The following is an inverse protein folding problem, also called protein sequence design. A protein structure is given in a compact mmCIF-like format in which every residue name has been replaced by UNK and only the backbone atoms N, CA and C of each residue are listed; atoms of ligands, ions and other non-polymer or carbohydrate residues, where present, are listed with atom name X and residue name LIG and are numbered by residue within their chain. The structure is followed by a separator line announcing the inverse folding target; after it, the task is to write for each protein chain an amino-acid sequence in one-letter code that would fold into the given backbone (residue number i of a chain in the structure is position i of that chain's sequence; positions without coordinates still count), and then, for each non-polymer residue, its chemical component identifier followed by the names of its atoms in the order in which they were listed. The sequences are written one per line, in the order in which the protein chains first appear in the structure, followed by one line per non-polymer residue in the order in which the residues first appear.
data_IF_168828232494
#
_entry.id   IF_168828232494
#
_cell.length_a   1.000
_cell.length_b   1.000
_cell.length_c   1.000
_cell.angle_alpha   90.00
_cell.angle_beta   90.00
_cell.angle_gamma   90.00
#
_symmetry.space_group_name_H-M   'P 1'
#
loop_
_entity.id
_entity.type
_entity.pdbx_description
1 polymer ?
#
# COMPACT_ATOMS: atom_id res chain seq x y z
N UNK A 1 -64.56 -26.58 9.03
CA UNK A 1 -63.39 -26.23 9.85
C UNK A 1 -62.36 -26.80 8.40
N UNK A 2 -61.49 -25.85 7.52
CA UNK A 2 -61.15 -26.14 6.62
C UNK A 2 -59.38 -25.90 7.25
N UNK A 3 -58.56 -27.09 7.27
CA UNK A 3 -57.30 -27.28 7.47
C UNK A 3 -56.27 -26.65 6.42
N UNK A 4 -55.58 -25.58 6.10
CA UNK A 4 -55.16 -25.26 5.04
C UNK A 4 -53.27 -25.85 5.08
N UNK A 5 -53.46 -26.65 4.70
CA UNK A 5 -51.62 -27.59 5.12
C UNK A 5 -50.88 -26.35 4.44
N UNK A 6 -49.84 -25.84 4.80
CA UNK A 6 -49.05 -24.69 4.41
C UNK A 6 -47.53 -25.86 3.94
N UNK A 7 -47.51 -25.80 3.03
CA UNK A 7 -46.35 -26.44 2.08
C UNK A 7 -45.24 -25.78 2.79
N UNK A 8 -44.36 -25.54 3.32
CA UNK A 8 -43.04 -25.40 3.09
C UNK A 8 -42.21 -26.03 2.37
N UNK A 9 -41.87 -24.91 1.26
CA UNK A 9 -41.02 -25.31 0.43
C UNK A 9 -39.59 -24.81 0.81
N UNK A 10 -38.89 -25.84 0.87
CA UNK A 10 -37.21 -26.20 1.39
C UNK A 10 -36.34 -25.51 0.57
N UNK A 11 -36.07 -24.36 0.44
CA UNK A 11 -35.08 -23.62 -0.20
C UNK A 11 -33.76 -24.51 -0.51
N UNK A 12 -33.68 -24.82 -1.36
CA UNK A 12 -32.28 -25.99 -1.82
C UNK A 12 -31.17 -24.60 -2.00
N UNK A 13 -30.31 -24.41 -1.24
CA UNK A 13 -29.77 -23.32 -1.08
C UNK A 13 -28.24 -23.96 -1.70
N UNK A 14 -28.19 -24.05 -3.32
CA UNK A 14 -26.93 -24.49 -3.50
C UNK A 14 -25.73 -23.21 -3.02
N UNK A 15 -24.36 -24.36 -2.63
CA UNK A 15 -23.19 -24.03 -1.92
C UNK A 15 -22.29 -23.58 -3.25
N UNK A 16 -22.31 -23.77 -4.57
CA UNK A 16 -21.36 -23.57 -5.42
C UNK A 16 -21.77 -22.11 -6.21
N UNK A 17 -23.21 -21.29 -5.56
CA UNK A 17 -23.32 -20.14 -6.03
C UNK A 17 -22.61 -19.17 -5.40
N UNK A 18 -22.31 -19.82 -4.33
CA UNK A 18 -21.52 -18.61 -3.24
C UNK A 18 -19.84 -18.41 -3.82
N UNK A 19 -19.41 -20.00 -3.68
CA UNK A 19 -17.87 -19.43 -4.29
C UNK A 19 -17.35 -18.89 -5.38
N UNK A 20 -18.58 -19.26 -6.37
CA UNK A 20 -18.00 -18.84 -7.71
C UNK A 20 -18.24 -16.78 -7.40
N UNK A 21 -19.26 -16.66 -6.49
CA UNK A 21 -19.45 -15.09 -6.27
C UNK A 21 -17.70 -14.60 -5.35
N UNK A 22 -17.33 -15.28 -4.85
CA UNK A 22 -16.65 -14.81 -3.39
C UNK A 22 -15.26 -14.81 -4.54
N UNK A 23 -15.23 -15.79 -5.17
CA UNK A 23 -14.04 -15.80 -6.69
C UNK A 23 -13.89 -14.60 -7.27
N UNK A 24 -14.95 -14.26 -8.10
CA UNK A 24 -15.34 -12.97 -8.57
C UNK A 24 -14.81 -11.55 -7.99
N UNK A 25 -15.34 -11.51 -6.89
CA UNK A 25 -14.64 -10.31 -6.05
C UNK A 25 -13.36 -10.38 -5.44
N UNK A 26 -12.91 -12.19 -5.13
CA UNK A 26 -11.65 -11.59 -4.85
C UNK A 26 -10.81 -11.66 -6.37
N UNK A 27 -11.08 -11.79 -7.45
CA UNK A 27 -10.57 -11.46 -8.57
C UNK A 27 -10.42 -10.06 -8.83
N UNK A 28 -11.11 -9.01 -8.67
CA UNK A 28 -11.55 -7.91 -9.03
C UNK A 28 -10.89 -7.45 -7.97
N UNK A 29 -11.03 -7.05 -6.67
CA UNK A 29 -10.48 -6.68 -5.81
C UNK A 29 -8.52 -6.80 -5.89
N UNK A 30 -8.20 -8.35 -6.32
CA UNK A 30 -6.76 -8.37 -6.94
C UNK A 30 -6.42 -7.07 -8.10
N UNK A 31 -7.50 -7.30 -9.50
CA UNK A 31 -7.41 -5.99 -9.98
C UNK A 31 -7.35 -4.66 -10.02
N UNK A 32 -8.00 -4.08 -9.11
CA UNK A 32 -8.08 -3.00 -8.12
C UNK A 32 -7.01 -2.61 -7.50
N UNK A 33 -6.05 -4.03 -6.85
CA UNK A 33 -5.17 -3.29 -5.68
C UNK A 33 -3.61 -3.30 -6.46
N UNK A 34 -3.70 -4.19 -7.93
CA UNK A 34 -2.76 -4.09 -9.03
C UNK A 34 -2.97 -2.65 -10.06
N UNK A 35 -4.08 -2.36 -10.05
CA UNK A 35 -3.94 -1.08 -10.67
C UNK A 35 -3.43 0.14 -9.64
N UNK A 36 -3.89 0.07 -8.36
CA UNK A 36 -3.30 1.11 -7.29
C UNK A 36 -2.03 1.18 -7.10
N UNK A 37 -1.83 -0.09 -7.15
CA UNK A 37 -0.37 -0.35 -6.98
C UNK A 37 0.83 0.29 -7.61
N UNK A 38 0.55 -0.06 -9.23
CA UNK A 38 0.95 0.69 -10.42
C UNK A 38 0.81 2.44 -10.28
N UNK A 39 -0.10 2.60 -9.93
CA UNK A 39 -0.20 3.95 -9.86
C UNK A 39 0.50 4.81 -8.39
N UNK A 40 1.02 3.90 -7.60
CA UNK A 40 1.58 4.40 -6.62
C UNK A 40 0.57 4.75 -5.43
N UNK A 41 -0.89 4.53 -5.39
CA UNK A 41 -1.81 4.75 -4.32
C UNK A 41 -1.13 3.42 -3.43
N UNK A 42 -0.53 3.24 -2.69
CA UNK A 42 -0.10 1.88 -1.59
C UNK A 42 -0.74 2.21 -0.59
N UNK A 43 -1.72 3.45 -0.28
CA UNK A 43 -2.47 3.43 1.40
C UNK A 43 -3.47 2.63 0.92
N UNK A 44 -4.22 2.97 -0.38
CA UNK A 44 -5.53 2.34 -0.53
C UNK A 44 -5.05 0.80 -1.51
N UNK A 45 -4.00 0.50 -1.76
CA UNK A 45 -4.03 -1.13 -1.57
C UNK A 45 -3.81 -1.82 -0.06
N UNK A 46 -3.51 -1.06 0.72
CA UNK A 46 -2.96 -1.39 1.98
C UNK A 46 -5.14 -1.44 2.55
N UNK A 47 -5.72 -0.53 2.16
CA UNK A 47 -7.09 -0.62 2.69
C UNK A 47 -7.76 -1.84 1.97
N UNK A 48 -7.67 -2.13 1.28
CA UNK A 48 -7.89 -3.23 0.39
C UNK A 48 -7.50 -4.72 0.80
N UNK A 49 -6.69 -5.29 1.60
CA UNK A 49 -5.92 -6.15 1.88
C UNK A 49 -6.80 -6.72 2.81
N UNK A 50 -7.18 -6.59 3.93
CA UNK A 50 -8.51 -7.11 5.06
C UNK A 50 -9.12 -7.20 4.09
N UNK A 51 -9.62 -7.02 2.97
CA UNK A 51 -11.24 -7.45 2.47
C UNK A 51 -10.50 -8.72 1.99
N UNK A 52 -9.50 -8.75 1.39
CA UNK A 52 -9.14 -9.74 0.44
C UNK A 52 -8.55 -11.16 1.21
N UNK A 53 -8.04 -10.60 2.46
CA UNK A 53 -7.68 -11.82 3.60
C UNK A 53 -9.53 -12.12 4.23
N UNK A 54 -10.40 -11.44 4.10
CA UNK A 54 -11.48 -12.13 4.76
C UNK A 54 -12.56 -12.93 3.83
N UNK A 55 -12.22 -12.56 2.75
CA UNK A 55 -12.48 -13.48 1.84
C UNK A 55 -11.59 -15.03 1.55
N UNK A 56 -10.60 -14.51 1.35
CA UNK A 56 -9.59 -15.92 1.48
C UNK A 56 -10.17 -16.75 2.29
N UNK A 57 -10.29 -16.29 3.85
CA UNK A 57 -10.96 -17.09 4.75
C UNK A 57 -12.15 -17.68 4.64
N UNK A 58 -13.10 -17.21 4.13
CA UNK A 58 -14.58 -17.31 3.39
C UNK A 58 -14.19 -18.09 2.39
N UNK A 59 -13.29 -18.40 1.39
CA UNK A 59 -13.15 -19.21 0.63
C UNK A 59 -12.64 -20.87 1.20
N UNK A 60 -11.79 -20.71 2.04
CA UNK A 60 -11.05 -21.39 3.11
C UNK A 60 -12.24 -22.60 3.60
N UNK A 61 -13.22 -22.08 4.22
CA UNK A 61 -13.99 -22.39 4.61
C UNK A 61 -15.07 -23.44 3.39
N UNK A 62 -15.22 -23.30 2.66
CA UNK A 62 -15.96 -23.82 1.35
C UNK A 62 -15.22 -24.73 0.87
N UNK A 63 -15.32 -26.23 0.95
CA UNK A 63 -15.27 -26.93 0.36
C UNK A 63 -16.23 -27.30 -1.12
N UNK A 64 -15.57 -26.60 -2.07
CA UNK A 64 -16.52 -26.40 -3.50
C UNK A 64 -15.38 -26.62 -4.35
N UNK A 65 -15.14 -27.44 -5.18
CA UNK A 65 -14.47 -27.21 -6.30
C UNK A 65 -14.33 -26.26 -7.52
N UNK A 66 -13.16 -25.71 -7.41
CA UNK A 66 -12.30 -24.48 -7.79
C UNK A 66 -12.24 -24.92 -9.31
N UNK A 67 -12.68 -24.35 -10.08
CA UNK A 67 -11.98 -24.13 -11.60
C UNK A 67 -10.51 -23.88 -11.54
N UNK A 68 -9.73 -24.72 -12.14
CA UNK A 68 -8.21 -24.57 -12.36
C UNK A 68 -7.80 -23.26 -12.76
N UNK A 69 -8.81 -23.19 -13.79
CA UNK A 69 -8.65 -21.75 -14.72
C UNK A 69 -8.63 -20.51 -13.71
N UNK A 70 -10.10 -20.35 -13.18
CA UNK A 70 -9.71 -19.26 -12.23
C UNK A 70 -8.77 -19.28 -10.92
N UNK A 71 -8.45 -20.87 -10.32
CA UNK A 71 -7.44 -20.61 -9.79
C UNK A 71 -6.09 -19.78 -10.06
N UNK A 72 -5.70 -20.50 -11.56
CA UNK A 72 -4.25 -19.78 -12.23
C UNK A 72 -4.83 -18.50 -12.60
N UNK A 73 -5.74 -17.87 -12.79
CA UNK A 73 -6.24 -16.47 -13.20
C UNK A 73 -5.94 -15.62 -11.87
N UNK A 74 -6.00 -16.03 -10.62
CA UNK A 74 -5.99 -15.40 -9.38
C UNK A 74 -4.66 -15.18 -9.20
N UNK A 75 -3.43 -16.68 -9.08
CA UNK A 75 -2.68 -16.79 -8.91
C UNK A 75 -1.64 -15.75 -9.89
N UNK A 76 -2.10 -15.78 -11.23
CA UNK A 76 -0.85 -14.90 -12.17
C UNK A 76 -1.20 -13.01 -11.49
N UNK A 77 -2.60 -12.87 -11.45
CA UNK A 77 -2.99 -11.66 -10.88
C UNK A 77 -2.01 -10.90 -9.21
N UNK A 78 -2.17 -12.18 -8.57
CA UNK A 78 -1.18 -12.21 -7.19
C UNK A 78 0.04 -12.06 -7.26
N UNK A 79 0.76 -12.64 -8.30
CA UNK A 79 2.13 -12.78 -8.66
C UNK A 79 2.46 -11.24 -9.64
N UNK A 80 1.57 -10.66 -9.77
CA UNK A 80 1.95 -9.34 -10.77
C UNK A 80 1.96 -8.46 -9.83
N UNK A 81 0.82 -8.60 -8.67
CA UNK A 81 0.57 -7.03 -7.47
C UNK A 81 2.00 -7.59 -6.50
N UNK A 82 2.47 -9.00 -6.32
CA UNK A 82 3.85 -8.70 -5.45
C UNK A 82 4.88 -8.39 -6.18
N UNK A 83 4.90 -8.56 -7.70
CA UNK A 83 6.59 -8.30 -8.57
C UNK A 83 6.41 -6.52 -8.53
N UNK A 84 5.13 -6.19 -8.55
CA UNK A 84 5.22 -4.31 -8.72
C UNK A 84 5.27 -4.06 -7.28
N UNK A 85 4.86 -4.55 -6.07
CA UNK A 85 5.12 -4.35 -4.66
C UNK A 85 6.76 -4.47 -4.47
N UNK A 86 7.15 -5.35 -4.48
CA UNK A 86 8.62 -5.67 -4.37
C UNK A 86 9.64 -4.36 -5.33
N UNK A 87 9.24 -3.85 -6.14
CA UNK A 87 9.80 -2.86 -7.28
C UNK A 87 9.40 -1.59 -6.42
N UNK A 88 8.16 -1.46 -5.89
CA UNK A 88 8.23 -0.23 -5.33
C UNK A 88 8.96 0.20 -4.01
N UNK A 89 9.13 -1.32 -3.25
CA UNK A 89 9.79 -1.19 -2.03
C UNK A 89 10.98 -1.34 -2.63
N UNK A 90 12.09 -1.31 -3.51
CA UNK A 90 13.39 -1.04 -4.23
C UNK A 90 13.36 0.33 -4.01
N UNK A 91 12.66 0.80 -4.76
CA UNK A 91 12.60 2.33 -5.53
C UNK A 91 12.64 3.21 -4.31
N UNK A 92 11.55 2.71 -3.08
CA UNK A 92 11.14 3.59 -1.64
C UNK A 92 12.81 3.36 -1.34
N UNK A 93 13.20 2.34 -0.55
CA UNK A 93 14.72 1.84 -0.16
C UNK A 93 15.92 3.05 -0.77
N UNK A 94 16.17 2.63 -2.07
CA UNK A 94 17.15 3.97 -2.48
C UNK A 94 16.63 5.20 -2.05
N UNK A 95 15.23 5.90 -2.57
CA UNK A 95 14.85 7.05 -1.71
C UNK A 95 15.66 7.60 -0.74
N UNK A 96 14.97 6.72 0.18
CA UNK A 96 15.55 6.96 1.95
C UNK A 96 17.33 6.82 2.04
N UNK A 97 17.77 5.90 1.09
CA UNK A 97 19.30 6.04 1.22
C UNK A 97 20.07 7.17 0.58
N UNK A 98 19.39 7.80 -0.10
CA UNK A 98 19.49 9.43 -0.87
C UNK A 98 19.46 10.31 0.18
N UNK A 99 18.27 10.31 1.09
CA UNK A 99 17.94 11.24 1.49
C UNK A 99 18.43 10.97 2.69
N UNK A 100 19.27 9.72 3.38
CA UNK A 100 20.03 9.47 4.19
C UNK A 100 21.73 9.92 4.25
N UNK A 101 21.69 10.03 2.63
CA UNK A 101 23.38 10.95 2.40
C UNK A 101 22.87 12.22 2.19
N UNK A 102 22.30 12.49 1.97
CA UNK A 102 21.85 13.67 1.82
C UNK A 102 22.44 14.70 3.31
N UNK A 103 21.53 13.85 4.10
CA UNK A 103 21.52 14.77 5.48
C UNK A 103 23.03 14.20 6.17
N UNK A 104 23.43 13.17 6.11
CA UNK A 104 24.94 13.03 6.46
C UNK A 104 26.09 14.30 5.91
N UNK A 105 25.40 14.71 4.47
CA UNK A 105 26.47 15.22 3.95
C UNK A 105 26.50 16.56 4.78
N UNK A 106 24.83 16.85 4.81
CA UNK A 106 24.43 18.78 4.64
C UNK A 106 24.87 18.98 6.97
N UNK A 107 24.74 17.84 7.70
CA UNK A 107 25.42 18.15 8.55
C UNK A 107 27.30 18.31 8.47
N UNK A 108 27.40 17.79 7.93
CA UNK A 108 29.41 17.56 8.08
C UNK A 108 29.45 18.87 7.51
N UNK A 109 28.47 19.58 6.37
CA UNK A 109 28.91 20.79 5.71
C UNK A 109 28.82 21.95 7.04
N UNK A 110 27.67 21.86 7.61
CA UNK A 110 27.17 22.37 9.05
C UNK A 110 28.57 22.75 9.77
N UNK A 111 29.21 21.67 10.29
CA UNK A 111 30.03 21.69 11.51
C UNK A 111 31.26 22.22 10.75
N UNK A 112 31.43 22.10 9.36
CA UNK A 112 32.83 22.83 8.85
C UNK A 112 32.76 24.51 8.16
N UNK A 113 31.32 24.83 8.56
CA UNK A 113 31.37 26.41 8.13
C UNK A 113 31.69 27.18 9.05
N UNK A 114 32.53 28.03 9.15
CA UNK A 114 33.12 29.20 10.50
C UNK A 114 31.77 29.27 11.20
N UNK A 115 31.32 29.07 12.60
CA UNK A 115 30.77 29.59 13.04
C UNK A 115 30.79 31.50 12.53
N UNK A 116 29.85 32.19 11.99
CA UNK A 116 29.81 33.94 12.04
C UNK A 116 30.89 34.47 13.40
N UNK A 117 31.72 34.23 13.65
CA UNK A 117 32.16 35.11 14.68
C UNK A 117 31.17 36.82 14.32
N UNK A 118 30.60 36.81 15.61
CA UNK A 118 29.65 38.27 15.26
C UNK A 118 30.57 39.30 14.91
N UNK A 119 30.62 40.29 14.39
CA UNK A 119 31.27 41.58 13.88
C UNK A 119 32.35 41.46 15.06
N UNK A 120 33.22 41.49 14.84
CA UNK A 120 34.66 41.79 15.78
C UNK A 120 34.08 43.31 15.47
N UNK A 121 34.40 44.34 16.64
CA UNK A 121 33.88 45.27 17.35
C UNK A 121 34.97 46.33 16.18
N UNK A 122 34.33 47.28 15.45
CA UNK A 122 35.04 48.06 14.15
C UNK A 122 34.93 48.68 15.26
N UNK A 123 36.34 48.96 16.01
CA UNK A 123 36.74 50.04 16.70
C UNK A 123 36.77 51.55 15.75
N UNK A 124 35.27 52.31 16.30
CA UNK A 124 35.22 53.64 15.35
C UNK A 124 36.10 54.14 15.40
N UNK A 125 37.47 54.81 15.49
CA UNK A 125 38.61 55.33 14.89
C UNK A 125 37.63 56.74 14.80
N UNK A 126 37.94 57.85 15.30
CA UNK A 126 37.07 59.08 15.53
C UNK A 126 38.14 59.90 14.82
N UNK A 127 37.57 60.79 13.55
CA UNK A 127 38.59 61.24 12.31
C UNK A 127 38.77 62.51 13.50
N UNK A 128 40.42 62.59 13.73
CA UNK A 128 41.29 63.74 14.50
C UNK A 128 40.93 64.47 13.28
N UNK A 129 40.65 65.64 13.37
CA UNK A 129 40.32 67.06 12.93
C UNK A 129 41.84 67.53 13.13
N UNK A 130 42.02 68.15 11.92
CA UNK A 130 43.50 68.77 11.27
C UNK A 130 42.70 69.88 10.64
N UNK A 131 42.64 71.31 11.35
CA UNK A 131 41.90 72.34 10.14
C UNK A 131 40.90 72.29 10.28
#
# INVERSE_FOLDING_TARGET
MKTESRHTQSEKVHPGRNSQKLLSELMDLLKKQLYLAKNGEMGKVVLLSDRVEKLLDELSHLATPVDQTTVQCIRRLYNALCLVLATKKKQLAERLDRIRKGRISHCAYKDVLPKKTGPADIETVAPTSLF
#
